data_IF_556664266522
#
_entry.id   IF_556664266522
#
_cell.length_a   1.000
_cell.length_b   1.000
_cell.length_c   1.000
_cell.angle_alpha   90.00
_cell.angle_beta   90.00
_cell.angle_gamma   90.00
#
_symmetry.space_group_name_H-M   'P 1'
#
loop_
_entity.id
_entity.type
_entity.pdbx_description
1 polymer ?
#
# COMPACT_ATOMS: atom_id res chain seq x y z
N UNK A 1 6.79 -11.03 -48.95
CA UNK A 1 7.88 -11.08 -48.31
C UNK A 1 7.52 -9.95 -46.98
N UNK A 2 7.23 -9.10 -47.71
CA UNK A 2 7.13 -7.58 -46.94
C UNK A 2 5.98 -8.02 -45.35
N UNK A 3 5.14 -8.48 -45.77
CA UNK A 3 4.20 -8.75 -44.94
C UNK A 3 5.02 -9.82 -43.67
N UNK A 4 5.48 -10.08 -44.04
CA UNK A 4 5.75 -11.66 -42.92
C UNK A 4 6.69 -10.75 -42.09
N UNK A 5 7.98 -9.54 -42.42
CA UNK A 5 8.33 -9.03 -41.70
C UNK A 5 7.80 -7.99 -40.58
N UNK A 6 7.15 -7.61 -41.33
CA UNK A 6 5.76 -6.37 -40.60
C UNK A 6 4.65 -7.35 -39.06
N UNK A 7 4.52 -8.62 -39.72
CA UNK A 7 3.95 -9.59 -38.88
C UNK A 7 4.99 -9.80 -38.07
N UNK A 8 6.08 -10.04 -38.02
CA UNK A 8 7.72 -10.76 -37.07
C UNK A 8 7.88 -9.95 -36.34
N UNK A 9 7.90 -8.38 -37.15
CA UNK A 9 8.38 -6.87 -36.41
C UNK A 9 7.50 -6.75 -35.11
N UNK A 10 5.80 -6.65 -35.53
CA UNK A 10 4.85 -6.72 -34.58
C UNK A 10 4.72 -7.89 -33.39
N UNK A 11 4.89 -8.76 -33.70
CA UNK A 11 5.21 -10.37 -32.70
C UNK A 11 5.99 -9.93 -31.86
N UNK A 12 7.25 -9.71 -32.62
CA UNK A 12 8.78 -9.43 -31.62
C UNK A 12 8.20 -8.27 -30.58
N UNK A 13 7.95 -7.01 -31.13
CA UNK A 13 7.34 -5.90 -30.52
C UNK A 13 6.34 -6.18 -29.27
N UNK A 14 5.51 -6.98 -29.56
CA UNK A 14 4.61 -7.48 -28.58
C UNK A 14 5.37 -8.34 -27.52
N UNK A 15 5.54 -9.11 -28.13
CA UNK A 15 7.00 -10.39 -27.15
C UNK A 15 7.95 -9.37 -25.77
N UNK A 16 8.44 -9.12 -26.77
CA UNK A 16 9.20 -7.64 -26.15
C UNK A 16 9.20 -6.37 -24.95
N UNK A 17 8.17 -6.37 -25.45
CA UNK A 17 7.42 -5.30 -24.68
C UNK A 17 6.56 -5.92 -23.70
N UNK A 18 6.08 -7.05 -23.31
CA UNK A 18 5.60 -7.53 -22.52
C UNK A 18 6.38 -7.80 -21.22
N UNK A 19 7.70 -8.11 -21.98
CA UNK A 19 8.63 -8.52 -21.10
C UNK A 19 9.22 -7.16 -20.11
N UNK A 20 9.32 -6.00 -21.20
CA UNK A 20 10.18 -4.80 -20.24
C UNK A 20 9.24 -4.02 -18.98
N UNK A 21 7.87 -4.35 -19.34
CA UNK A 21 6.92 -3.91 -18.44
C UNK A 21 6.63 -4.75 -17.32
N UNK A 22 7.11 -6.11 -17.40
CA UNK A 22 7.32 -7.15 -15.95
C UNK A 22 8.06 -6.76 -15.16
N UNK A 23 8.36 -6.22 -14.56
CA UNK A 23 9.51 -5.78 -13.17
C UNK A 23 8.63 -6.54 -12.21
N UNK A 24 9.18 -7.45 -11.80
CA UNK A 24 8.86 -8.14 -10.61
C UNK A 24 9.69 -8.18 -9.62
N UNK A 25 10.61 -7.74 -9.75
CA UNK A 25 11.70 -7.48 -8.66
C UNK A 25 11.26 -6.88 -6.95
N UNK A 26 11.21 -7.11 -6.27
CA UNK A 26 11.29 -7.17 -4.84
C UNK A 26 10.95 -5.51 -5.00
N UNK A 27 9.85 -4.75 -4.24
CA UNK A 27 10.21 -3.39 -3.92
C UNK A 27 11.02 -2.48 -2.99
N UNK A 28 12.23 -2.09 -3.40
CA UNK A 28 12.92 -2.03 -2.26
C UNK A 28 12.51 -0.85 -1.22
N UNK A 29 12.95 -1.71 -0.11
CA UNK A 29 12.38 -0.44 0.89
C UNK A 29 13.37 0.67 1.10
N UNK A 30 12.91 1.87 1.07
CA UNK A 30 14.22 3.14 1.32
C UNK A 30 13.99 3.72 3.41
N UNK A 31 13.27 3.07 3.75
CA UNK A 31 13.19 3.30 4.82
C UNK A 31 13.77 2.38 6.16
N UNK A 32 14.68 2.35 7.38
CA UNK A 32 14.40 1.19 8.34
C UNK A 32 13.15 1.53 9.30
N UNK A 33 12.42 2.34 9.21
CA UNK A 33 11.34 2.22 10.02
C UNK A 33 9.78 1.97 8.99
N UNK A 34 10.19 1.27 8.10
CA UNK A 34 9.00 0.65 7.81
C UNK A 34 8.94 -1.33 7.90
N UNK A 35 8.52 -1.70 8.80
CA UNK A 35 8.26 -3.18 8.66
C UNK A 35 7.52 -3.85 7.68
N UNK A 36 8.75 -4.85 7.19
CA UNK A 36 8.01 -5.60 5.97
C UNK A 36 7.40 -7.13 6.90
N UNK A 37 6.09 -7.31 6.58
CA UNK A 37 5.53 -8.26 7.29
C UNK A 37 5.73 -9.49 6.12
N UNK A 38 6.03 -10.31 6.27
CA UNK A 38 6.47 -11.83 5.70
C UNK A 38 5.39 -13.18 6.26
N UNK A 39 4.75 -12.71 8.10
CA UNK A 39 4.02 -13.78 8.51
C UNK A 39 3.27 -13.11 9.00
N UNK A 40 1.79 -13.46 9.16
CA UNK A 40 0.60 -13.33 9.66
C UNK A 40 0.82 -12.40 11.26
N UNK A 41 1.78 -13.39 12.24
CA UNK A 41 1.92 -13.73 13.33
C UNK A 41 3.13 -12.12 13.59
N UNK A 42 3.20 -11.60 12.67
CA UNK A 42 4.22 -10.04 12.35
C UNK A 42 3.48 -9.31 12.51
N UNK A 43 2.50 -9.57 11.51
CA UNK A 43 1.77 -8.40 11.28
C UNK A 43 0.70 -7.79 12.81
N UNK A 44 0.46 -9.22 13.41
CA UNK A 44 -0.28 -8.73 15.18
C UNK A 44 0.51 -8.63 15.98
N UNK A 45 1.91 -8.77 15.62
CA UNK A 45 2.38 -8.22 17.07
C UNK A 45 2.77 -7.09 16.83
N UNK A 46 3.24 -6.08 15.45
CA UNK A 46 2.86 -4.72 15.21
C UNK A 46 1.56 -4.34 14.98
N UNK A 47 0.45 -4.71 15.27
CA UNK A 47 -0.39 -4.07 15.75
C UNK A 47 -1.04 -4.00 17.34
N UNK A 48 -0.67 -4.91 17.72
CA UNK A 48 -0.48 -5.04 19.63
C UNK A 48 0.24 -4.22 20.07
N UNK A 49 1.62 -3.85 19.81
CA UNK A 49 2.80 -3.45 19.85
C UNK A 49 2.54 -1.73 20.02
N UNK A 50 1.48 -1.01 18.67
CA UNK A 50 0.95 0.53 18.43
C UNK A 50 -0.05 0.38 18.46
N UNK A 51 -0.27 1.63 19.05
CA UNK A 51 -1.50 2.40 19.40
C UNK A 51 -2.30 2.39 17.71
N UNK A 52 -1.27 3.05 16.68
CA UNK A 52 -2.10 2.96 15.53
C UNK A 52 -0.68 2.52 14.30
N UNK A 53 -1.37 1.93 13.24
CA UNK A 53 -0.58 1.18 12.09
C UNK A 53 -1.01 1.76 10.90
N UNK A 54 -0.50 2.28 10.19
CA UNK A 54 -0.85 1.91 8.74
C UNK A 54 -0.09 1.25 7.99
N UNK A 55 -1.02 0.02 7.48
CA UNK A 55 -0.34 -1.50 6.43
C UNK A 55 -0.44 -0.48 5.05
N UNK A 56 0.59 -0.76 4.07
CA UNK A 56 0.29 -0.97 2.67
C UNK A 56 0.37 -2.90 2.26
N UNK A 57 -0.76 -2.93 1.76
CA UNK A 57 -1.00 -3.87 1.13
C UNK A 57 -0.80 -3.84 -0.38
N UNK A 58 0.25 -4.23 -0.36
CA UNK A 58 1.45 -4.67 -2.39
C UNK A 58 1.49 -5.81 -2.96
N UNK A 59 1.94 -5.54 -3.92
CA UNK A 59 2.56 -6.87 -4.71
C UNK A 59 3.74 -6.04 -5.08
N UNK A 60 4.57 -7.12 -5.56
CA UNK A 60 6.05 -6.62 -6.82
C UNK A 60 5.82 -6.42 -7.93
N UNK A 61 4.92 -7.00 -8.38
CA UNK A 61 4.39 -6.48 -10.06
C UNK A 61 3.50 -5.27 -10.28
N UNK A 62 3.41 -4.44 -8.91
CA UNK A 62 2.22 -3.63 -9.07
C UNK A 62 3.00 -2.42 -9.60
N UNK A 63 3.15 -1.51 -10.49
CA UNK A 63 3.53 -0.08 -10.78
C UNK A 63 3.35 0.65 -9.64
N UNK A 64 1.90 0.89 -9.50
CA UNK A 64 1.28 2.43 -8.78
C UNK A 64 1.59 1.73 -7.41
N UNK A 65 2.27 0.62 -6.70
CA UNK A 65 2.74 0.48 -5.41
C UNK A 65 4.26 0.45 -5.55
N UNK A 66 4.92 0.89 -6.37
CA UNK A 66 6.07 1.28 -6.84
C UNK A 66 6.23 2.26 -6.66
N UNK A 67 5.72 3.27 -7.12
CA UNK A 67 5.28 4.88 -7.23
C UNK A 67 5.32 5.47 -5.70
N UNK A 68 4.34 4.41 -4.97
CA UNK A 68 4.28 5.17 -3.91
C UNK A 68 4.65 4.65 -2.83
N UNK A 69 5.76 3.58 -3.20
CA UNK A 69 6.65 3.26 -2.00
C UNK A 69 7.29 4.01 -1.43
N UNK A 70 8.47 4.82 -1.85
CA UNK A 70 9.48 6.12 -1.64
C UNK A 70 8.40 7.13 -0.49
N UNK A 71 7.26 7.90 -0.90
CA UNK A 71 6.16 8.15 -0.26
C UNK A 71 5.79 7.40 1.02
N UNK A 72 5.93 6.30 0.86
CA UNK A 72 5.01 5.69 2.43
C UNK A 72 6.18 5.52 3.27
N UNK A 73 7.86 5.57 2.75
CA UNK A 73 8.79 5.21 3.20
C UNK A 73 9.13 6.62 3.78
N UNK A 74 9.06 7.54 3.17
CA UNK A 74 9.39 8.70 3.75
C UNK A 74 8.51 9.32 4.96
N UNK A 75 6.89 8.86 4.34
CA UNK A 75 6.21 9.28 6.07
C UNK A 75 6.54 8.23 7.14
N UNK A 76 6.60 7.36 6.50
CA UNK A 76 7.33 6.28 7.98
C UNK A 76 8.63 6.99 8.79
N UNK A 77 9.48 7.44 8.52
CA UNK A 77 10.50 8.47 8.62
C UNK A 77 10.32 9.72 9.42
N UNK A 78 9.19 10.16 8.93
CA UNK A 78 8.67 11.41 9.73
C UNK A 78 7.92 11.38 11.10
N UNK A 79 6.97 10.51 10.64
CA UNK A 79 5.73 10.44 11.66
C UNK A 79 5.91 8.72 12.59
N UNK A 80 6.84 8.02 11.67
CA UNK A 80 6.94 7.01 12.89
C UNK A 80 7.48 7.08 14.45
N UNK A 81 6.54 6.25 15.24
CA UNK A 81 6.61 6.91 16.36
C UNK A 81 6.32 5.52 17.65
N UNK A 82 7.58 5.41 18.70
CA UNK A 82 7.40 3.78 18.44
C UNK A 82 6.35 3.42 19.90
N UNK A 83 5.57 2.53 20.35
CA UNK A 83 4.00 3.01 20.60
C UNK A 83 2.92 3.36 20.29
N UNK A 84 2.99 4.31 19.61
CA UNK A 84 1.73 5.37 18.85
C UNK A 84 1.74 4.73 17.39
N UNK A 85 2.91 5.08 16.50
CA UNK A 85 2.49 5.29 14.96
C UNK A 85 3.63 4.31 14.05
N UNK A 86 2.82 3.26 13.97
CA UNK A 86 3.72 2.26 12.79
C UNK A 86 3.54 2.19 11.64
N UNK A 87 4.28 1.92 10.85
CA UNK A 87 4.34 1.83 9.42
C UNK A 87 4.62 -0.09 8.89
N UNK A 88 3.53 -0.40 7.95
CA UNK A 88 3.68 -1.96 8.04
C UNK A 88 3.51 -2.02 6.56
N UNK A 89 4.42 -2.63 5.54
CA UNK A 89 3.82 -3.49 4.29
C UNK A 89 3.77 -4.96 4.41
N UNK A 90 2.82 -5.35 3.64
CA UNK A 90 2.57 -6.85 3.77
C UNK A 90 2.13 -7.01 1.97
N UNK A 91 3.18 -7.80 1.33
CA UNK A 91 2.77 -8.28 0.23
C UNK A 91 1.80 -9.71 0.15
N UNK A 92 0.98 -8.99 -0.75
CA UNK A 92 -0.37 -9.64 -0.65
C UNK A 92 -0.29 -11.17 -1.45
N UNK A 93 0.89 -11.72 -2.21
CA UNK A 93 1.39 -12.56 -2.83
C UNK A 93 1.48 -13.64 -2.26
N UNK A 94 2.38 -13.21 -1.05
CA UNK A 94 2.90 -14.06 0.20
C UNK A 94 2.31 -13.89 1.18
N UNK A 95 1.47 -13.32 1.61
CA UNK A 95 0.65 -13.41 2.86
C UNK A 95 -0.49 -13.38 2.75
N UNK A 96 -0.69 -14.44 1.84
CA UNK A 96 -2.60 -14.30 1.36
C UNK A 96 -3.54 -14.52 2.32
N UNK A 97 -3.28 -14.89 3.23
CA UNK A 97 -4.92 -15.41 4.50
C UNK A 97 -4.76 -13.91 5.31
N UNK A 98 -4.03 -13.17 5.04
CA UNK A 98 -3.55 -11.54 5.41
C UNK A 98 -4.96 -11.09 4.37
N UNK A 99 -4.45 -11.05 3.20
CA UNK A 99 -5.03 -10.60 2.35
C UNK A 99 -6.66 -10.32 2.22
N UNK A 100 -6.51 -11.68 2.77
CA UNK A 100 -8.24 -12.45 2.23
C UNK A 100 -8.72 -11.82 3.74
N UNK A 101 -7.83 -11.80 5.22
CA UNK A 101 -8.85 -11.25 6.47
C UNK A 101 -9.52 -10.03 6.21
N UNK A 102 -8.62 -9.32 5.04
CA UNK A 102 -8.96 -7.89 5.28
C UNK A 102 -9.51 -7.31 4.29
N UNK A 103 -9.59 -7.93 2.88
CA UNK A 103 -10.76 -8.00 2.07
C UNK A 103 -9.93 -7.63 0.55
N UNK A 104 -8.57 -7.50 0.65
CA UNK A 104 -7.89 -6.86 -0.09
C UNK A 104 -8.15 -7.55 -1.75
N UNK A 105 -8.53 -6.38 -2.37
CA UNK A 105 -8.96 -7.19 -3.79
C UNK A 105 -8.19 -6.12 -5.22
N UNK A 106 -7.57 -5.10 -4.49
CA UNK A 106 -6.57 -4.11 -5.57
C UNK A 106 -5.60 -3.76 -4.84
N UNK A 107 -4.07 -3.58 -5.00
CA UNK A 107 -3.03 -2.75 -4.79
C UNK A 107 -2.76 -1.75 -5.49
N UNK A 108 -2.01 -0.89 -4.59
CA UNK A 108 -1.94 -0.57 -3.02
C UNK A 108 -2.95 -0.52 -2.57
N UNK A 109 -3.31 -0.80 -1.32
CA UNK A 109 -4.43 -0.78 -0.45
C UNK A 109 -3.57 -0.33 0.99
N UNK A 110 -4.33 0.80 1.40
CA UNK A 110 -3.52 1.09 2.58
C UNK A 110 -4.90 1.15 4.02
N UNK A 111 -4.84 0.66 4.57
CA UNK A 111 -5.81 0.00 5.34
C UNK A 111 -5.37 0.60 7.16
N UNK A 112 -6.17 1.10 7.92
CA UNK A 112 -5.67 2.09 8.74
C UNK A 112 -6.04 1.17 10.40
N UNK A 113 -5.49 1.13 10.95
CA UNK A 113 -5.31 0.26 12.25
C UNK A 113 -5.47 1.38 13.39
N UNK A 114 -6.30 1.02 14.79
CA UNK A 114 -6.55 1.63 16.09
C UNK A 114 -6.62 0.54 17.16
N UNK A 115 -5.67 0.44 17.75
CA UNK A 115 -5.62 -0.38 18.95
C UNK A 115 -6.23 -1.83 18.25
N UNK A 116 -5.38 -2.34 17.42
CA UNK A 116 -5.32 -3.70 16.58
C UNK A 116 -6.30 -4.02 15.73
N UNK A 117 -7.21 -3.04 15.87
CA UNK A 117 -8.55 -3.15 14.91
C UNK A 117 -8.61 -2.32 13.70
N UNK A 118 -9.00 -2.68 12.48
CA UNK A 118 -9.42 -1.90 11.30
C UNK A 118 -10.28 -0.80 11.87
N UNK A 119 -10.10 0.67 11.61
CA UNK A 119 -10.85 1.63 11.89
C UNK A 119 -10.54 2.95 11.22
N UNK A 120 -11.70 3.50 10.72
CA UNK A 120 -12.15 4.66 10.31
C UNK A 120 -11.05 5.67 10.81
N UNK A 121 -10.48 6.69 9.95
CA UNK A 121 -10.04 8.09 10.80
C UNK A 121 -10.46 9.42 10.00
N UNK A 122 -10.77 10.18 10.90
CA UNK A 122 -11.64 11.47 10.63
C UNK A 122 -10.22 12.20 9.84
N UNK A 123 -10.52 12.95 8.63
CA UNK A 123 -9.86 13.89 8.29
C UNK A 123 -10.34 14.62 8.01
N UNK A 124 -10.27 16.36 8.17
CA UNK A 124 -10.60 17.20 7.72
C UNK A 124 -10.16 17.21 6.13
N UNK A 125 -11.32 17.67 5.43
CA UNK A 125 -11.09 18.44 4.16
C UNK A 125 -11.07 17.18 3.00
N UNK A 126 -10.91 16.06 3.29
CA UNK A 126 -10.74 14.86 2.47
C UNK A 126 -11.61 14.73 2.05
N UNK A 127 -12.26 14.67 0.35
CA UNK A 127 -13.58 14.40 0.15
C UNK A 127 -13.25 12.77 -0.28
N UNK A 128 -14.39 11.69 0.38
CA UNK A 128 -14.50 10.52 -0.49
C UNK A 128 -14.53 10.62 -1.70
N UNK A 129 -13.99 9.93 -2.52
CA UNK A 129 -14.07 9.35 -3.99
C UNK A 129 -13.44 7.86 -4.44
N UNK A 130 -12.79 7.93 -5.67
CA UNK A 130 -12.58 6.82 -5.98
C UNK A 130 -11.18 6.10 -5.29
N UNK A 131 -10.40 6.64 -4.94
CA UNK A 131 -9.06 6.47 -4.20
C UNK A 131 -9.54 6.66 -2.51
N UNK A 132 -10.32 7.34 -2.05
CA UNK A 132 -11.12 7.69 -0.35
C UNK A 132 -11.99 6.56 -0.59
N UNK A 133 -11.82 5.46 0.40
CA UNK A 133 -13.36 4.61 0.76
C UNK A 133 -13.72 5.47 2.25
N UNK A 134 -14.98 5.59 2.30
CA UNK A 134 -15.59 6.11 3.46
C UNK A 134 -16.25 5.41 3.94
N UNK A 135 -16.71 4.98 5.34
CA UNK A 135 -17.08 4.05 5.82
C UNK A 135 -18.51 4.49 6.54
N UNK A 136 -19.90 4.27 6.99
CA UNK A 136 -21.07 5.00 7.25
C UNK A 136 -21.18 6.07 7.95
N UNK A 137 -19.88 6.17 8.99
CA UNK A 137 -20.02 7.18 9.78
C UNK A 137 -19.09 8.65 9.06
N UNK A 138 -18.74 8.50 7.86
CA UNK A 138 -18.36 9.60 7.15
C UNK A 138 -16.88 9.07 7.33
N UNK A 139 -15.74 8.19 7.84
CA UNK A 139 -14.70 8.19 8.38
C UNK A 139 -13.80 7.29 7.41
N UNK A 140 -12.23 7.97 7.12
CA UNK A 140 -11.81 7.14 5.70
C UNK A 140 -11.11 5.75 6.80
N UNK A 141 -11.88 4.72 6.02
CA UNK A 141 -11.65 3.21 6.35
C UNK A 141 -10.27 2.73 5.43
N UNK A 142 -10.25 3.54 4.46
CA UNK A 142 -9.38 3.00 3.47
C UNK A 142 -8.86 3.90 2.56
N UNK A 143 -8.38 3.15 1.82
CA UNK A 143 -6.86 4.27 0.23
C UNK A 143 -7.14 3.32 -0.42
N UNK A 144 -7.40 3.44 -1.66
CA UNK A 144 -6.78 2.68 -2.82
C UNK A 144 -6.29 2.80 -3.85
N UNK A 145 -5.44 2.74 -4.51
CA UNK A 145 -4.83 3.48 -5.44
C UNK A 145 -3.34 4.18 -5.24
N UNK A 146 -2.37 4.77 -5.50
CA UNK A 146 -1.21 5.49 -5.01
C UNK A 146 -1.38 7.02 -5.13
N UNK A 147 -2.66 7.27 -4.02
CA UNK A 147 -3.41 8.48 -3.74
C UNK A 147 -2.49 8.92 -2.84
N UNK A 148 -1.28 9.90 -2.89
CA UNK A 148 -0.39 10.44 -2.34
C UNK A 148 -1.03 11.63 -1.32
N UNK A 149 -2.11 12.16 -1.71
CA UNK A 149 -2.81 13.12 -0.86
C UNK A 149 -3.21 12.77 0.40
N UNK A 150 -4.35 11.81 -0.06
CA UNK A 150 -4.92 10.94 0.88
C UNK A 150 -4.19 10.05 1.86
N UNK A 151 -3.07 9.91 1.26
CA UNK A 151 -2.45 9.42 2.67
C UNK A 151 -1.48 10.14 3.17
N UNK A 152 -0.90 11.35 2.71
CA UNK A 152 -0.44 12.11 3.48
C UNK A 152 -1.42 12.74 4.16
N UNK A 153 -2.58 12.99 4.13
CA UNK A 153 -3.59 13.43 4.91
C UNK A 153 -3.70 12.82 6.60
N UNK A 154 -4.16 11.43 5.96
CA UNK A 154 -4.70 10.21 6.95
C UNK A 154 -3.39 10.01 7.65
N UNK A 155 -2.06 10.10 7.29
CA UNK A 155 -1.15 9.44 8.42
C UNK A 155 -0.94 11.40 9.41
N UNK A 156 -1.00 12.43 8.61
CA UNK A 156 -1.22 13.57 9.94
C UNK A 156 -2.12 13.48 10.49
N UNK A 157 -3.48 12.90 10.17
CA UNK A 157 -4.13 13.20 11.60
C UNK A 157 -3.97 12.06 12.28
N UNK A 158 -3.79 11.07 12.24
CA UNK A 158 -3.15 9.94 12.81
C UNK A 158 -2.26 10.70 13.95
N UNK A 159 -1.05 10.76 13.24
CA UNK A 159 0.09 11.84 14.41
C UNK A 159 0.23 12.75 14.82
N UNK A 160 -1.26 13.32 14.69
CA UNK A 160 -2.13 14.29 15.66
C UNK A 160 -2.55 13.82 16.56
N UNK A 161 -3.02 12.58 16.74
CA UNK A 161 -3.80 12.26 17.49
C UNK A 161 -3.73 11.49 19.05
N UNK A 162 -3.48 12.22 20.16
CA UNK A 162 -2.81 11.07 21.71
C UNK A 162 -3.07 9.89 21.45
#
# INVERSE_FOLDING_TARGET
MENIYLILGLFVLFMVGRAIFADRSPIPETSGKVTKVTESSELNTVLSSNKHVVVDFYADWCPPCRAIAPVFSSLADKHASTGHLAFAKVNTDHVKDVAVKYGISAMPTFVFFTDGVPKGISVEGLPSGHSVNVNKDGLVDRIRGADRRALEAVVKALASKE
#
